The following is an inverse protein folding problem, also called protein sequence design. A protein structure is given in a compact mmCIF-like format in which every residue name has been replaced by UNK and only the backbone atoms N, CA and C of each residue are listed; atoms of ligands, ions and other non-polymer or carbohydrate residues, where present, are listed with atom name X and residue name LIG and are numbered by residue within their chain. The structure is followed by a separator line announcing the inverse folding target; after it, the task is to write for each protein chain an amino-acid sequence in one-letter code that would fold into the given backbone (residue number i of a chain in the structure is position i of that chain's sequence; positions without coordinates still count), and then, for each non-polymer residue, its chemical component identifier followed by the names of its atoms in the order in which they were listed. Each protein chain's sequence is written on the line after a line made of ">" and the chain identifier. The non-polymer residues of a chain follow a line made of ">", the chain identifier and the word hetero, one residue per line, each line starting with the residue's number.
data_IF_548798604094
#
_entry.id   IF_548798604094
#
_cell.length_a   1.000
_cell.length_b   1.000
_cell.length_c   1.000
_cell.angle_alpha   90.00
_cell.angle_beta   90.00
_cell.angle_gamma   90.00
#
_symmetry.space_group_name_H-M   'P 1'
#
loop_
_entity.id
_entity.type
_entity.pdbx_description
1 polymer ?
#
# COMPACT_ATOMS: atom_id res chain seq x y z
N UNK A 1 -8.66 13.05 -2.92
CA UNK A 1 -10.03 12.51 -2.45
C UNK A 1 -10.12 11.38 -3.16
N UNK A 2 -10.18 10.03 -2.29
CA UNK A 2 -10.58 8.59 -3.15
C UNK A 2 -12.19 8.93 -3.14
N UNK A 3 -13.02 8.68 -3.75
CA UNK A 3 -14.39 7.75 -3.88
C UNK A 3 -14.17 6.84 -4.16
N UNK A 4 -15.48 5.73 -3.26
CA UNK A 4 -15.38 4.36 -3.40
C UNK A 4 -17.01 4.43 -3.21
N UNK A 5 -17.57 3.03 -3.39
CA UNK A 5 -19.14 2.38 -3.55
C UNK A 5 -19.10 1.23 -3.13
N UNK A 6 -19.89 1.32 -1.99
CA UNK A 6 -20.51 0.02 -1.32
C UNK A 6 -21.71 -0.01 -1.97
N UNK A 7 -22.00 -1.47 -2.52
CA UNK A 7 -22.88 -1.50 -3.61
C UNK A 7 -24.20 -1.92 -2.84
N UNK A 8 -25.13 -1.47 -2.50
CA UNK A 8 -25.79 -0.69 -3.72
C UNK A 8 -25.72 0.76 -2.59
N UNK A 9 -25.01 1.54 -3.44
CA UNK A 9 -25.01 3.06 -2.90
C UNK A 9 -24.69 4.02 -4.10
N UNK A 10 -24.40 5.19 -3.42
CA UNK A 10 -24.28 6.43 -4.24
C UNK A 10 -22.21 6.48 -4.18
N UNK A 11 -21.61 7.05 -4.98
CA UNK A 11 -20.43 6.98 -5.08
C UNK A 11 -20.21 8.31 -3.71
N UNK A 12 -19.78 8.13 -2.34
CA UNK A 12 -19.70 8.82 -1.35
C UNK A 12 -17.86 9.42 -1.31
N UNK A 13 -17.14 10.29 -1.08
CA UNK A 13 -15.81 10.26 -0.35
C UNK A 13 -15.77 9.22 0.58
N UNK A 14 -15.21 7.94 0.36
CA UNK A 14 -14.89 7.39 1.25
C UNK A 14 -13.82 7.29 2.32
N UNK A 15 -12.95 8.28 1.64
CA UNK A 15 -11.65 8.92 2.22
C UNK A 15 -11.61 10.65 2.37
N UNK A 16 -11.99 10.92 3.17
CA UNK A 16 -11.74 12.67 3.44
C UNK A 16 -10.12 12.63 3.80
N UNK A 17 -9.36 13.01 3.14
CA UNK A 17 -7.87 12.97 3.15
C UNK A 17 -7.94 13.58 5.44
N UNK A 18 -8.38 13.10 5.73
CA UNK A 18 -8.48 13.14 7.49
C UNK A 18 -8.82 12.06 8.08
N UNK A 19 -8.18 11.77 9.16
CA UNK A 19 -8.93 10.83 10.11
C UNK A 19 -7.58 9.63 9.45
N UNK A 20 -8.27 7.91 9.35
CA UNK A 20 -8.00 6.87 9.19
C UNK A 20 -7.11 6.87 7.29
N UNK A 21 -8.15 7.73 6.45
CA UNK A 21 -8.17 7.82 5.55
C UNK A 21 -6.74 8.51 4.87
N UNK A 22 -6.08 9.78 5.61
CA UNK A 22 -4.70 10.33 5.57
C UNK A 22 -3.76 9.12 5.47
N UNK A 23 -2.82 8.78 3.98
CA UNK A 23 -1.72 8.46 3.93
C UNK A 23 -0.57 9.07 4.77
N UNK A 24 -0.06 8.13 6.29
CA UNK A 24 0.83 7.94 6.93
C UNK A 24 2.13 7.02 6.59
N UNK A 25 3.09 7.55 7.20
CA UNK A 25 4.18 6.44 7.19
C UNK A 25 3.71 5.27 7.67
N UNK A 26 4.00 3.94 7.36
CA UNK A 26 4.04 2.80 7.94
C UNK A 26 4.92 2.46 9.03
N UNK A 27 4.34 1.98 10.06
CA UNK A 27 5.33 1.14 11.12
C UNK A 27 5.87 -0.07 10.43
N UNK A 28 7.14 -0.48 11.09
CA UNK A 28 7.91 -1.24 11.22
C UNK A 28 7.16 -2.65 11.26
N UNK A 29 6.21 -3.03 11.91
CA UNK A 29 5.20 -4.04 11.69
C UNK A 29 4.46 -4.18 10.55
N UNK A 30 3.93 -2.78 10.03
CA UNK A 30 2.89 -2.96 9.54
C UNK A 30 4.22 -3.67 7.47
N UNK A 31 4.90 -2.86 7.47
CA UNK A 31 5.75 -3.26 6.62
C UNK A 31 6.09 -4.51 6.91
N UNK A 32 6.61 -4.97 7.68
CA UNK A 32 6.84 -6.40 7.32
C UNK A 32 5.54 -7.65 7.42
N UNK A 33 4.51 -7.24 7.46
CA UNK A 33 2.93 -7.77 7.33
C UNK A 33 3.11 -7.68 6.29
N UNK A 34 3.27 -6.61 5.33
CA UNK A 34 3.18 -6.39 3.87
C UNK A 34 4.05 -7.44 3.32
N UNK A 35 5.55 -7.09 3.51
CA UNK A 35 6.80 -8.24 2.98
C UNK A 35 6.89 -9.33 3.19
N UNK A 36 5.64 -10.03 4.05
CA UNK A 36 5.33 -11.37 4.40
C UNK A 36 4.63 -12.16 2.91
N UNK A 37 4.33 -11.32 2.28
CA UNK A 37 3.21 -11.58 1.10
C UNK A 37 3.44 -11.62 0.23
N UNK A 38 5.14 -11.12 -0.08
CA UNK A 38 5.85 -11.48 -1.34
C UNK A 38 6.64 -11.97 -1.72
N UNK A 39 7.51 -12.71 -2.50
CA UNK A 39 8.14 -13.65 -2.85
C UNK A 39 9.75 -13.15 -1.67
N UNK A 40 10.38 -14.45 -1.20
CA UNK A 40 11.57 -14.14 -0.33
C UNK A 40 12.97 -13.41 -0.67
N UNK A 41 13.01 -13.16 -2.30
CA UNK A 41 13.89 -12.67 -2.51
C UNK A 41 13.54 -11.03 -2.29
N UNK A 42 12.39 -10.56 -2.04
CA UNK A 42 11.91 -9.15 -1.92
C UNK A 42 12.19 -8.85 -0.44
N UNK A 43 12.00 -10.14 0.39
CA UNK A 43 11.61 -9.88 2.01
C UNK A 43 13.19 -9.25 2.26
N UNK A 44 14.54 -9.63 2.05
CA UNK A 44 15.71 -8.78 2.11
C UNK A 44 15.85 -7.54 2.05
N UNK A 45 15.26 -7.09 1.09
CA UNK A 45 14.94 -5.58 1.12
C UNK A 45 14.75 -4.43 2.07
N UNK A 46 15.02 -3.51 2.07
CA UNK A 46 14.87 -2.02 3.08
C UNK A 46 13.16 -1.27 1.84
N UNK A 47 11.98 -1.43 2.69
CA UNK A 47 10.85 -1.01 2.32
C UNK A 47 10.46 0.58 3.19
N UNK A 48 10.51 1.30 2.55
CA UNK A 48 10.04 2.84 2.75
C UNK A 48 8.17 2.92 2.49
N UNK A 49 7.39 2.86 3.11
CA UNK A 49 5.63 2.56 2.68
C UNK A 49 5.12 3.80 3.53
N UNK A 50 4.04 4.08 2.58
CA UNK A 50 2.96 5.30 3.36
C UNK A 50 1.74 4.11 3.29
N UNK A 51 0.96 4.11 4.02
CA UNK A 51 -0.57 3.41 4.00
C UNK A 51 -1.77 4.39 4.39
N UNK A 52 -2.78 3.86 4.57
CA UNK A 52 -4.21 4.43 5.07
C UNK A 52 -5.33 3.20 5.04
N UNK A 53 -6.34 3.15 5.38
CA UNK A 53 -7.26 2.17 5.74
C UNK A 53 -7.28 0.84 4.33
N UNK A 54 -7.22 1.33 3.54
CA UNK A 54 -7.23 0.88 1.86
C UNK A 54 -6.28 0.07 1.48
N UNK A 55 -5.31 1.13 1.05
CA UNK A 55 -3.71 0.14 0.83
C UNK A 55 -2.71 0.78 1.22
N UNK A 56 -1.64 0.10 0.90
CA UNK A 56 -0.27 0.88 1.47
C UNK A 56 0.98 1.16 -0.06
N UNK A 57 1.30 1.97 0.04
CA UNK A 57 2.47 2.19 -1.36
C UNK A 57 3.47 2.32 -0.56
N UNK A 58 4.83 1.23 -1.59
CA UNK A 58 6.17 1.15 -0.97
C UNK A 58 7.14 1.31 -1.78
N UNK A 59 8.43 1.94 -1.51
CA UNK A 59 9.29 1.99 -2.27
C UNK A 59 10.43 1.08 -1.53
N UNK A 60 11.06 0.23 -2.80
CA UNK A 60 11.84 -1.09 -2.60
C UNK A 60 13.20 -0.13 -2.81
N UNK A 61 14.03 -0.04 -1.83
CA UNK A 61 15.91 0.34 -2.63
C UNK A 61 16.65 -1.25 -2.74
N UNK A 62 16.75 -1.27 -3.75
CA UNK A 62 18.03 -2.19 -4.28
C UNK A 62 18.93 -1.52 -4.94
N UNK A 63 20.11 -2.33 -4.97
CA UNK A 63 21.32 -1.54 -5.29
C UNK A 63 21.12 -1.54 -6.26
N UNK A 64 20.47 -1.82 -7.62
CA UNK A 64 20.86 -1.51 -8.96
C UNK A 64 18.97 -1.16 -9.49
N UNK A 65 18.01 -0.62 -9.05
CA UNK A 65 16.66 -0.94 -8.99
C UNK A 65 16.00 -0.30 -8.38
N UNK A 66 15.19 0.65 -8.39
CA UNK A 66 14.25 1.32 -7.83
C UNK A 66 12.71 0.33 -7.72
N UNK A 67 11.70 -0.39 -7.34
CA UNK A 67 11.25 -1.24 -7.28
C UNK A 67 10.43 -0.14 -6.56
N UNK A 68 8.81 -0.40 -7.00
CA UNK A 68 7.56 -0.33 -5.96
C UNK A 68 6.34 -0.88 -6.19
N UNK A 69 5.76 -1.11 -4.89
CA UNK A 69 4.63 -2.10 -4.67
C UNK A 69 3.63 -1.54 -4.12
N UNK A 70 2.09 -1.22 -4.68
CA UNK A 70 1.03 -1.31 -4.19
C UNK A 70 0.36 -2.70 -3.19
N UNK A 71 0.04 -2.17 -1.84
CA UNK A 71 -0.69 -3.47 -1.33
C UNK A 71 -2.31 -3.40 -0.72
N UNK A 72 -2.97 -3.69 -1.62
CA UNK A 72 -4.28 -3.97 -0.71
C UNK A 72 -5.00 -3.95 0.27
N UNK A 73 -5.33 -3.96 0.72
CA UNK A 73 -5.73 -3.72 2.56
C UNK A 73 -7.08 -4.13 2.47
N UNK A 74 -7.90 -3.90 1.43
CA UNK A 74 -9.51 -4.03 1.62
C UNK A 74 -9.75 -5.16 1.94
N UNK A 75 -10.72 -5.76 2.78
CA UNK A 75 -11.28 -7.22 3.54
C UNK A 75 -10.11 -7.65 4.00
N UNK A 76 -9.25 -7.11 4.63
CA UNK A 76 -8.33 -8.01 5.22
C UNK A 76 -7.54 -8.50 4.93
N UNK A 77 -6.78 -8.69 3.24
CA UNK A 77 -6.10 -9.35 2.51
C UNK A 77 -5.09 -8.78 2.08
N UNK A 78 -4.01 -8.83 2.01
CA UNK A 78 -2.70 -8.35 1.71
C UNK A 78 -2.14 -8.72 0.63
N UNK A 79 -2.76 -7.86 -0.81
CA UNK A 79 -2.52 -7.89 -1.81
C UNK A 79 -1.38 -7.14 -2.60
N UNK A 80 -0.11 -7.80 -3.07
CA UNK A 80 0.71 -7.07 -3.40
C UNK A 80 0.78 -7.18 -4.57
N UNK A 81 0.54 -5.67 -5.38
CA UNK A 81 0.90 -5.52 -7.20
C UNK A 81 1.90 -4.73 -7.41
N UNK A 82 2.68 -5.25 -8.18
CA UNK A 82 4.47 -4.45 -8.63
C UNK A 82 3.74 -3.40 -9.43
N UNK A 83 4.56 -2.13 -9.27
CA UNK A 83 4.16 -1.04 -9.78
C UNK A 83 5.75 -0.68 -10.37
N UNK A 84 5.54 -0.22 -11.84
CA UNK A 84 6.36 0.55 -12.72
C UNK A 84 6.61 1.91 -12.58
N UNK A 85 8.00 2.43 -12.26
CA UNK A 85 7.70 4.12 -12.11
C UNK A 85 7.37 4.35 -14.05
N UNK A 86 6.47 5.32 -14.34
CA UNK A 86 6.61 6.20 -15.43
C UNK A 86 7.36 7.07 -15.39
N UNK A 87 8.25 6.84 -16.78
CA UNK A 87 9.61 8.27 -16.81
C UNK A 87 9.41 9.34 -15.86
#
# INVERSE_FOLDING_TARGET
>A
MMDGKQEPGDWQPVCRASGDCRLQASSEADVKGFKATLPAQWQAYPFACIQNVAMAFCRVRNQDRRAYWLFTLVGGQTTPIPLNRLR
#
